data_IF_876406542398
#
_entry.id   IF_876406542398
#
_cell.length_a   1.000
_cell.length_b   1.000
_cell.length_c   1.000
_cell.angle_alpha   90.00
_cell.angle_beta   90.00
_cell.angle_gamma   90.00
#
_symmetry.space_group_name_H-M   'P 1'
#
loop_
_entity.id
_entity.type
_entity.pdbx_description
1 polymer ?
#
# COMPACT_ATOMS: atom_id res chain seq x y z
N UNK A 1 13.39 -10.08 -15.75
CA UNK A 1 13.62 -11.20 -15.53
C UNK A 1 12.45 -11.91 -14.82
N UNK A 2 12.55 -13.01 -14.95
CA UNK A 2 12.09 -13.87 -13.91
C UNK A 2 11.35 -13.54 -12.57
N UNK A 3 12.48 -12.90 -11.89
CA UNK A 3 12.07 -12.28 -10.72
C UNK A 3 11.14 -10.99 -10.71
N UNK A 4 11.30 -9.77 -12.08
CA UNK A 4 10.30 -8.91 -11.99
C UNK A 4 8.94 -9.09 -12.69
N UNK A 5 8.99 -10.25 -13.52
CA UNK A 5 7.69 -10.67 -13.75
C UNK A 5 6.95 -11.30 -13.32
N UNK A 6 7.29 -12.07 -11.90
CA UNK A 6 7.08 -12.85 -10.95
C UNK A 6 6.11 -11.46 -9.84
N UNK A 7 6.79 -10.56 -9.69
CA UNK A 7 6.32 -9.84 -9.10
C UNK A 7 5.49 -8.69 -9.44
N UNK A 8 5.52 -8.58 -10.43
CA UNK A 8 4.22 -7.91 -11.37
C UNK A 8 2.84 -8.84 -11.65
N UNK A 9 3.16 -10.36 -11.84
CA UNK A 9 1.99 -11.01 -11.13
C UNK A 9 1.31 -11.08 -10.37
N UNK A 10 2.29 -11.06 -9.03
CA UNK A 10 1.41 -10.58 -7.78
C UNK A 10 0.97 -9.44 -7.75
N UNK A 11 2.10 -8.19 -8.33
CA UNK A 11 0.70 -6.54 -7.92
C UNK A 11 -0.54 -6.97 -8.63
N UNK A 12 -0.68 -7.35 -9.97
CA UNK A 12 -1.65 -7.85 -10.85
C UNK A 12 -3.02 -8.88 -10.17
N UNK A 13 -2.43 -9.40 -9.02
CA UNK A 13 -3.30 -10.33 -8.52
C UNK A 13 -3.48 -9.57 -7.46
N UNK A 14 -2.93 -8.61 -7.08
CA UNK A 14 -3.51 -7.64 -5.63
C UNK A 14 -4.25 -6.66 -6.10
N UNK A 15 -4.17 -6.13 -7.18
CA UNK A 15 -5.22 -5.23 -7.99
C UNK A 15 -6.52 -5.62 -8.16
N UNK A 16 -6.60 -6.94 -9.14
CA UNK A 16 -7.40 -7.49 -8.90
C UNK A 16 -8.65 -7.60 -7.58
N UNK A 17 -7.68 -8.06 -6.45
CA UNK A 17 -8.71 -8.25 -5.03
C UNK A 17 -8.91 -7.19 -4.61
N UNK A 18 -8.12 -6.00 -5.05
CA UNK A 18 -8.76 -4.45 -4.36
C UNK A 18 -9.85 -3.81 -5.30
N UNK A 19 -9.92 -4.56 -6.72
CA UNK A 19 -10.75 -4.01 -7.53
C UNK A 19 -12.22 -5.26 -7.07
N UNK A 20 -12.15 -5.93 -6.83
CA UNK A 20 -13.33 -6.90 -6.10
C UNK A 20 -13.92 -6.24 -4.52
N UNK A 21 -13.39 -5.55 -3.87
CA UNK A 21 -13.57 -4.58 -2.70
C UNK A 21 -13.13 -3.90 -2.43
N UNK A 22 -13.28 -2.40 -3.24
CA UNK A 22 -13.10 -1.43 -3.64
C UNK A 22 -13.32 -0.04 -2.36
N UNK A 23 -12.83 -0.71 -1.03
CA UNK A 23 -13.50 -0.31 0.04
C UNK A 23 -12.26 0.38 1.16
N UNK A 24 -12.34 1.14 1.90
CA UNK A 24 -11.06 1.00 3.05
C UNK A 24 -10.77 -0.16 3.55
N UNK A 25 -11.48 -0.80 4.12
CA UNK A 25 -11.07 -2.54 4.58
C UNK A 25 -10.67 -3.35 3.50
N UNK A 26 -11.26 -3.28 2.63
CA UNK A 26 -10.79 -4.07 1.48
C UNK A 26 -8.65 -3.35 1.38
N UNK A 27 -8.77 -2.50 1.53
CA UNK A 27 -7.43 -2.14 1.52
C UNK A 27 -6.31 -2.40 2.41
N UNK A 28 -7.43 -2.26 3.85
CA UNK A 28 -6.59 -2.90 4.82
C UNK A 28 -6.24 -3.83 5.13
N UNK A 29 -7.51 -4.85 4.13
CA UNK A 29 -6.63 -6.30 4.32
C UNK A 29 -5.67 -6.77 2.98
N UNK A 30 -5.11 -5.90 2.29
CA UNK A 30 -4.15 -6.27 1.61
C UNK A 30 -3.22 -5.94 2.81
N UNK A 31 -2.87 -4.94 3.09
CA UNK A 31 -2.01 -4.28 4.32
C UNK A 31 -1.84 -5.34 5.21
N UNK A 32 -2.90 -6.26 5.67
CA UNK A 32 -2.87 -7.03 6.77
C UNK A 32 -2.04 -8.56 6.21
N UNK A 33 -2.16 -8.75 4.44
CA UNK A 33 -1.63 -9.40 3.94
C UNK A 33 -0.18 -9.01 4.43
N UNK A 34 0.30 -8.05 3.36
CA UNK A 34 1.73 -7.70 3.48
C UNK A 34 2.83 -7.34 4.54
N UNK A 35 1.72 -7.17 6.08
CA UNK A 35 2.62 -6.64 6.71
C UNK A 35 3.97 -7.80 7.18
N UNK A 36 3.54 -8.86 7.54
CA UNK A 36 4.95 -9.51 7.79
C UNK A 36 6.27 -9.05 6.93
N UNK A 37 6.20 -8.67 5.45
CA UNK A 37 7.47 -8.70 5.05
C UNK A 37 7.71 -7.19 5.23
N UNK A 38 6.41 -6.34 5.44
CA UNK A 38 7.15 -4.93 5.96
C UNK A 38 7.87 -4.41 7.24
N UNK A 39 7.81 -5.76 7.89
CA UNK A 39 8.02 -5.75 9.59
C UNK A 39 9.52 -6.56 8.98
N UNK A 40 9.54 -6.86 7.75
CA UNK A 40 10.87 -7.90 7.77
C UNK A 40 12.04 -7.77 8.69
N UNK A 41 13.19 -8.37 8.88
CA UNK A 41 14.27 -7.98 9.11
C UNK A 41 15.34 -7.74 8.04
N UNK A 42 14.66 -8.49 6.98
CA UNK A 42 15.40 -8.81 5.47
C UNK A 42 15.32 -7.48 4.93
N UNK A 43 16.48 -6.95 4.42
CA UNK A 43 15.99 -5.74 3.59
C UNK A 43 15.23 -5.81 2.07
N UNK A 44 15.81 -6.65 1.33
CA UNK A 44 14.72 -7.02 0.26
C UNK A 44 13.75 -7.37 0.43
N UNK A 45 13.36 -8.01 1.86
CA UNK A 45 12.03 -8.12 2.37
C UNK A 45 10.61 -6.86 1.95
N UNK A 46 11.74 -6.11 2.63
CA UNK A 46 11.05 -5.11 3.20
C UNK A 46 10.90 -4.41 2.06
N UNK A 47 12.01 -3.64 1.39
CA UNK A 47 11.75 -3.19 0.47
C UNK A 47 10.92 -3.39 -1.04
N UNK A 48 11.03 -4.66 -1.55
CA UNK A 48 9.54 -5.73 -2.26
C UNK A 48 8.24 -5.09 -1.22
N UNK A 49 7.92 -5.66 -0.64
CA UNK A 49 6.92 -5.34 0.50
C UNK A 49 6.34 -3.31 0.35
N UNK A 50 7.32 -2.77 0.63
CA UNK A 50 7.33 -1.45 0.30
C UNK A 50 6.45 -0.77 -1.44
N UNK A 51 7.85 -1.57 -2.02
CA UNK A 51 7.10 -1.38 -3.33
C UNK A 51 5.89 -1.99 -4.03
N UNK A 52 5.53 -2.68 -3.60
CA UNK A 52 4.25 -3.57 -3.87
C UNK A 52 2.90 -2.74 -3.07
N UNK A 53 3.10 -2.19 -1.56
CA UNK A 53 2.54 -1.36 -1.13
C UNK A 53 2.10 0.39 -2.03
N UNK A 54 3.09 1.08 -2.52
CA UNK A 54 2.90 1.70 -2.76
C UNK A 54 2.09 1.65 -4.52
N UNK A 55 2.36 0.46 -5.22
CA UNK A 55 1.90 0.45 -6.22
C UNK A 55 0.41 0.22 -6.35
N UNK A 56 0.28 -0.55 -5.21
CA UNK A 56 -1.37 -0.85 -4.80
C UNK A 56 -1.76 0.51 -3.99
N UNK A 57 -1.35 1.59 -3.60
CA UNK A 57 -2.17 2.27 -2.78
C UNK A 57 -2.10 3.83 -4.10
N UNK A 58 -1.36 3.56 -4.74
CA UNK A 58 -1.36 4.04 -6.26
C UNK A 58 -2.66 3.96 -7.48
N UNK A 59 -2.96 2.46 -7.50
CA UNK A 59 -3.57 2.10 -8.01
C UNK A 59 -4.81 1.92 -7.59
N UNK A 60 -5.23 1.96 -6.44
CA UNK A 60 -6.38 2.33 -5.50
C UNK A 60 -7.36 3.85 -5.06
N UNK A 61 -6.10 4.52 -5.31
CA UNK A 61 -6.66 6.03 -5.47
C UNK A 61 -6.78 6.16 -7.35
N UNK A 62 -6.44 5.55 -8.08
CA UNK A 62 -6.62 6.05 -9.68
C UNK A 62 -8.17 5.36 -10.09
N UNK A 63 -8.19 4.49 -9.19
CA UNK A 63 -9.65 3.69 -9.39
C UNK A 63 -11.19 4.08 -8.71
N UNK A 64 -10.67 4.81 -7.21
CA UNK A 64 -11.34 5.22 -6.54
C UNK A 64 -12.23 6.51 -7.27
N UNK A 65 -13.56 6.19 -7.46
CA UNK A 65 -14.93 7.10 -7.85
C UNK A 65 -15.27 7.08 -6.19
N UNK A 66 -15.52 8.29 -6.13
CA UNK A 66 -16.14 8.56 -4.79
C UNK A 66 -17.71 9.32 -4.99
N UNK A 67 -18.52 8.70 -5.37
CA UNK A 67 -20.11 8.82 -5.16
C UNK A 67 -20.88 8.66 -4.24
N UNK A 68 -20.02 8.03 -3.43
CA UNK A 68 -20.39 7.52 -1.53
C UNK A 68 -20.09 8.57 -0.59
N UNK A 69 -20.85 8.78 0.40
CA UNK A 69 -20.44 9.04 1.98
C UNK A 69 -19.66 8.21 2.66
N UNK A 70 -18.60 7.43 2.18
CA UNK A 70 -18.03 6.59 3.37
C UNK A 70 -16.78 6.99 3.89
N UNK A 71 -16.92 7.07 4.63
CA UNK A 71 -15.28 7.27 5.64
C UNK A 71 -14.36 6.99 5.42
N UNK A 72 -12.75 7.24 5.27
CA UNK A 72 -12.06 6.30 5.13
C UNK A 72 -11.34 6.38 6.58
N UNK A 73 -11.89 5.70 7.26
CA UNK A 73 -12.00 5.65 8.50
C UNK A 73 -10.75 4.38 9.32
N UNK A 74 -9.70 4.40 8.32
CA UNK A 74 -8.12 3.26 8.88
C UNK A 74 -7.05 4.03 8.56
N UNK A 75 -6.82 5.45 7.53
CA UNK A 75 -5.91 6.13 7.67
C UNK A 75 -4.81 5.86 8.79
N UNK A 76 -5.45 6.06 9.80
CA UNK A 76 -4.05 5.75 11.28
C UNK A 76 -3.84 4.76 11.15
N UNK A 77 -4.63 3.55 11.10
CA UNK A 77 -3.83 2.29 11.38
C UNK A 77 -2.48 2.13 10.11
N UNK A 78 -3.01 2.29 9.31
CA UNK A 78 -2.05 2.27 7.91
C UNK A 78 -0.87 3.04 7.78
N UNK A 79 -1.12 4.37 7.99
CA UNK A 79 -0.07 5.46 8.47
C UNK A 79 0.88 5.01 9.60
N UNK A 80 0.05 4.31 10.79
CA UNK A 80 0.89 3.88 11.80
C UNK A 80 1.98 2.46 11.85
N UNK A 81 0.92 1.40 10.46
CA UNK A 81 1.94 0.74 9.84
C UNK A 81 2.97 0.77 9.10
N UNK A 82 3.02 1.82 8.49
CA UNK A 82 3.86 1.98 7.67
C UNK A 82 5.42 3.39 7.98
N UNK A 83 4.68 4.20 9.30
CA UNK A 83 5.67 5.10 10.06
C UNK A 83 6.97 4.68 10.12
N UNK A 84 7.32 3.00 10.94
CA UNK A 84 8.14 2.96 11.09
C UNK A 84 9.43 2.86 10.09
N UNK A 85 8.97 2.77 8.78
CA UNK A 85 9.66 1.77 7.85
C UNK A 85 10.34 4.13 7.30
N UNK A 86 9.96 4.85 7.82
CA UNK A 86 10.16 5.90 7.25
C UNK A 86 11.74 6.21 7.70
N UNK A 87 12.47 5.39 8.56
CA UNK A 87 13.66 5.64 9.41
C UNK A 87 14.40 4.28 8.57
N UNK A 88 14.38 4.22 7.85
CA UNK A 88 14.77 2.66 7.42
C UNK A 88 16.42 2.59 6.92
N UNK A 89 16.88 1.97 7.18
CA UNK A 89 18.60 2.01 6.92
C UNK A 89 18.74 2.47 5.17
N UNK A 90 17.86 1.86 4.33
CA UNK A 90 17.49 1.85 2.97
C UNK A 90 17.23 3.07 2.76
N UNK A 91 17.64 4.03 1.77
CA UNK A 91 16.64 5.39 1.06
C UNK A 91 16.13 5.24 0.57
N UNK A 92 15.53 3.93 -0.55
CA UNK A 92 14.93 3.50 -1.34
C UNK A 92 13.26 3.40 -0.18
N UNK A 93 13.23 2.55 0.83
CA UNK A 93 12.45 2.28 1.70
C UNK A 93 12.24 3.55 2.30
N UNK A 94 12.71 4.30 2.71
CA UNK A 94 12.56 5.28 3.56
C UNK A 94 11.48 6.48 2.57
N UNK A 95 11.95 6.28 1.29
CA UNK A 95 11.22 7.21 -0.42
C UNK A 95 9.81 6.29 -0.64
N UNK A 96 9.61 5.23 -0.56
CA UNK A 96 8.82 4.44 -0.85
C UNK A 96 7.78 4.30 0.38
N UNK A 97 8.25 4.52 1.61
CA UNK A 97 7.45 5.10 2.56
C UNK A 97 7.02 6.39 2.24
N UNK A 98 7.12 7.43 2.48
CA UNK A 98 6.89 8.62 1.68
C UNK A 98 6.05 8.47 0.49
N UNK A 99 5.96 7.84 -0.19
CA UNK A 99 5.41 7.66 -1.48
C UNK A 99 4.11 7.24 -0.70
N UNK A 100 4.20 6.11 -0.25
CA UNK A 100 2.45 5.35 0.76
C UNK A 100 1.99 6.83 1.43
N UNK A 101 2.59 6.89 2.05
CA UNK A 101 1.67 8.07 3.35
C UNK A 101 1.43 9.02 1.90
N UNK A 102 1.77 9.88 0.72
CA UNK A 102 1.17 10.62 0.12
C UNK A 102 -0.02 9.94 -0.71
N UNK A 103 0.25 8.76 -0.97
CA UNK A 103 -1.30 8.36 -1.22
C UNK A 103 -2.30 7.60 -0.27
N UNK A 104 -2.07 7.46 0.92
CA UNK A 104 -3.14 7.59 2.01
C UNK A 104 -3.51 8.50 2.20
N UNK A 105 -2.56 9.92 2.29
CA UNK A 105 -3.04 11.38 2.80
C UNK A 105 -4.18 11.85 0.96
N UNK A 106 -4.31 11.69 0.21
CA UNK A 106 -4.66 11.83 -0.80
C UNK A 106 -5.88 10.62 -1.40
N UNK A 107 -6.20 9.61 -0.89
CA UNK A 107 -7.23 8.74 -0.89
C UNK A 107 -8.17 9.21 0.26
N UNK A 108 -7.68 9.71 1.97
CA UNK A 108 -8.43 10.73 2.63
C UNK A 108 -8.96 12.04 1.99
N UNK A 109 -8.38 12.53 1.26
CA UNK A 109 -8.91 14.03 0.49
C UNK A 109 -9.75 13.77 -0.29
N UNK A 110 -10.05 12.25 -0.86
CA UNK A 110 -11.05 12.07 -2.13
C UNK A 110 -12.10 11.26 -1.24
N UNK A 111 -11.84 10.93 -0.19
CA UNK A 111 -13.36 10.90 0.69
C UNK A 111 -14.14 11.43 1.54
N UNK A 112 -13.32 12.83 1.70
CA UNK A 112 -14.26 13.99 1.94
C UNK A 112 -15.02 14.75 1.10
#
# INVERSE_FOLDING_TARGET
TLYGDTLDALVELLRSLILWNLTPQGLQDIFQILNPWIKSTKEHERERALEVSARILEFYLQKLNVNSVVTFHNLGLLIGRLSPRCSDSLASIRQRTVDCIYYLLNIQLRYE
#
